data_IF_648851132127
#
_entry.id   IF_648851132127
#
_cell.length_a   1.000
_cell.length_b   1.000
_cell.length_c   1.000
_cell.angle_alpha   90.00
_cell.angle_beta   90.00
_cell.angle_gamma   90.00
#
_symmetry.space_group_name_H-M   'P 1'
#
loop_
_entity.id
_entity.type
_entity.pdbx_description
1 polymer ?
#
# COMPACT_ATOMS: atom_id res chain seq x y z
N UNK A 1 6.63 1.82 12.59
CA UNK A 1 6.80 2.53 13.93
C UNK A 1 7.42 2.38 14.87
N UNK A 2 7.99 1.44 15.64
CA UNK A 2 9.51 1.31 15.98
C UNK A 2 10.82 1.96 15.61
N UNK A 3 10.76 1.62 14.42
CA UNK A 3 11.84 1.89 13.72
C UNK A 3 11.52 3.42 12.87
N UNK A 4 10.44 3.95 12.92
CA UNK A 4 10.51 5.74 12.80
C UNK A 4 10.73 6.23 14.04
N UNK A 5 10.56 5.30 15.43
CA UNK A 5 10.63 6.12 16.89
C UNK A 5 12.26 6.33 17.22
N UNK A 6 12.78 5.13 16.59
CA UNK A 6 14.28 4.77 16.68
C UNK A 6 15.31 5.83 15.74
N UNK A 7 14.65 6.45 14.72
CA UNK A 7 15.78 7.25 13.79
C UNK A 7 15.38 8.73 13.89
N UNK A 8 14.03 9.05 14.72
CA UNK A 8 14.22 10.47 15.03
C UNK A 8 15.06 10.61 16.46
N UNK A 9 15.03 9.67 17.45
CA UNK A 9 15.74 9.24 19.10
C UNK A 9 17.54 9.72 17.90
N UNK A 10 17.72 8.87 17.27
CA UNK A 10 19.28 9.16 16.44
C UNK A 10 19.62 10.06 15.81
N UNK A 11 18.94 11.35 15.52
CA UNK A 11 19.35 12.43 14.75
C UNK A 11 19.26 13.23 15.27
N UNK A 12 19.37 13.08 17.27
CA UNK A 12 19.58 14.18 18.22
C UNK A 12 21.28 13.91 18.80
N UNK A 13 21.75 12.52 17.75
CA UNK A 13 23.07 12.02 18.53
C UNK A 13 24.13 12.21 17.80
N UNK A 14 24.60 13.59 17.02
CA UNK A 14 25.80 14.08 16.10
C UNK A 14 26.62 14.27 17.37
N UNK A 15 27.82 13.30 17.34
CA UNK A 15 29.09 13.22 18.23
C UNK A 15 30.01 14.87 17.88
N UNK A 16 30.08 15.50 18.61
CA UNK A 16 31.19 16.59 19.03
C UNK A 16 31.76 16.51 20.28
N UNK A 17 33.36 15.96 19.62
CA UNK A 17 34.24 16.13 20.24
C UNK A 17 34.09 16.59 21.68
N UNK A 18 34.99 15.62 22.72
CA UNK A 18 35.52 16.35 24.22
C UNK A 18 36.60 17.06 23.60
N UNK A 19 36.25 17.84 24.76
CA UNK A 19 37.47 19.21 25.65
C UNK A 19 36.90 19.67 26.81
N UNK A 20 37.94 18.93 27.58
CA UNK A 20 37.47 19.00 29.32
C UNK A 20 38.08 20.76 29.49
N UNK A 21 36.86 21.21 30.64
CA UNK A 21 37.63 22.50 31.47
C UNK A 21 36.40 21.94 32.65
N UNK A 22 37.13 21.80 34.27
CA UNK A 22 36.51 22.29 35.26
C UNK A 22 35.43 23.67 35.23
N UNK A 23 34.65 23.69 35.54
CA UNK A 23 33.64 24.98 35.87
C UNK A 23 32.40 24.56 37.00
N UNK A 24 32.52 24.64 38.05
CA UNK A 24 31.76 24.82 39.33
C UNK A 24 30.02 25.38 38.63
N UNK A 25 29.65 24.47 39.99
CA UNK A 25 28.00 24.81 40.22
C UNK A 25 26.93 25.62 39.11
N UNK A 26 26.10 25.02 38.81
CA UNK A 26 24.59 25.04 38.81
C UNK A 26 23.99 24.00 38.68
N UNK A 27 23.52 23.13 39.54
CA UNK A 27 22.86 21.84 39.66
C UNK A 27 21.09 22.72 39.80
N UNK A 28 20.65 22.73 38.61
CA UNK A 28 19.34 22.94 38.72
C UNK A 28 18.79 21.73 37.56
N UNK A 29 19.33 20.53 38.28
CA UNK A 29 18.73 19.13 37.75
C UNK A 29 17.08 19.32 38.27
N UNK A 30 16.13 19.72 37.64
CA UNK A 30 14.82 19.10 37.59
C UNK A 30 14.70 18.14 36.51
N UNK A 31 15.42 16.84 36.58
CA UNK A 31 15.69 15.94 36.03
C UNK A 31 14.47 14.85 36.36
N UNK A 32 13.05 15.87 36.01
CA UNK A 32 12.05 14.73 35.90
C UNK A 32 12.51 13.53 34.91
N UNK A 33 12.20 12.69 35.71
CA UNK A 33 12.48 11.35 35.00
C UNK A 33 11.41 11.05 34.17
N UNK A 34 11.36 11.72 32.87
CA UNK A 34 10.84 11.00 31.98
C UNK A 34 10.34 10.43 31.31
N UNK A 35 9.61 9.58 32.09
CA UNK A 35 9.56 8.03 31.74
C UNK A 35 8.79 7.84 30.10
N UNK A 36 10.28 7.04 29.52
CA UNK A 36 10.09 6.84 27.75
C UNK A 36 8.75 6.62 27.40
N UNK A 37 8.39 7.40 26.22
CA UNK A 37 7.91 6.60 25.65
C UNK A 37 7.03 5.57 25.41
N UNK A 38 8.23 5.09 24.89
CA UNK A 38 7.61 3.55 24.80
C UNK A 38 6.92 2.80 26.02
N UNK A 39 7.73 3.10 27.23
CA UNK A 39 7.04 2.29 28.24
C UNK A 39 5.53 2.73 28.98
N UNK A 40 5.20 4.35 27.85
CA UNK A 40 3.83 4.77 28.21
C UNK A 40 3.15 4.38 27.34
N UNK A 41 3.39 3.96 26.13
CA UNK A 41 2.58 3.23 24.51
C UNK A 41 2.39 1.59 24.88
N UNK A 42 3.14 0.78 25.51
CA UNK A 42 3.24 -0.28 25.28
C UNK A 42 2.11 -1.33 25.70
N UNK A 43 1.39 -0.34 25.86
CA UNK A 43 0.12 -1.76 26.46
C UNK A 43 -1.21 -0.59 25.84
N UNK A 44 -1.31 0.41 24.99
CA UNK A 44 -2.11 1.06 24.64
C UNK A 44 -2.57 0.41 22.86
N UNK A 45 -3.35 0.92 22.49
CA UNK A 45 -4.34 0.26 21.76
C UNK A 45 -3.40 2.03 20.39
N UNK A 46 -2.59 1.30 19.32
CA UNK A 46 -2.01 1.89 17.95
C UNK A 46 -3.06 1.92 17.33
N UNK A 47 -4.52 1.25 17.25
CA UNK A 47 -5.18 1.63 16.51
C UNK A 47 -6.50 3.09 17.00
N UNK A 48 -6.33 3.52 17.91
CA UNK A 48 -6.66 4.53 18.97
C UNK A 48 -6.46 6.11 18.66
N UNK A 49 -6.74 6.88 17.91
CA UNK A 49 -5.36 8.09 17.82
C UNK A 49 -5.69 8.48 18.64
N UNK A 50 -7.32 8.46 19.53
CA UNK A 50 -7.26 9.33 20.12
C UNK A 50 -6.79 9.64 21.76
N UNK A 51 -6.85 7.88 21.79
CA UNK A 51 -5.47 6.87 22.90
C UNK A 51 -4.29 7.63 23.04
N UNK A 52 -3.63 7.38 21.81
CA UNK A 52 -2.21 7.72 21.15
C UNK A 52 -2.17 9.29 22.01
N UNK A 53 -2.84 10.23 20.98
CA UNK A 53 -2.55 11.66 21.47
C UNK A 53 -2.72 12.03 23.23
N UNK A 54 -3.25 11.86 23.51
CA UNK A 54 -3.64 11.96 25.11
C UNK A 54 -2.38 11.53 25.62
N UNK A 55 -1.51 10.26 25.25
CA UNK A 55 -0.54 9.78 26.44
C UNK A 55 1.03 10.64 25.77
N UNK A 56 0.90 10.74 24.67
CA UNK A 56 2.36 12.39 24.40
C UNK A 56 2.18 13.55 25.29
N UNK A 57 3.44 14.11 25.46
CA UNK A 57 3.45 15.14 26.30
C UNK A 57 3.23 16.08 25.37
N UNK A 58 3.25 17.23 25.56
CA UNK A 58 3.18 18.55 24.90
C UNK A 58 4.55 18.75 23.70
N UNK A 59 5.49 18.36 24.17
CA UNK A 59 6.84 18.40 22.94
C UNK A 59 6.29 17.22 22.03
N UNK A 60 6.42 16.48 22.37
CA UNK A 60 5.84 15.16 21.23
C UNK A 60 4.68 15.40 20.40
N UNK A 61 3.62 15.88 21.00
CA UNK A 61 2.34 16.80 19.95
C UNK A 61 3.16 17.54 19.18
N UNK A 62 3.45 18.46 19.31
CA UNK A 62 4.13 19.70 19.15
C UNK A 62 4.94 19.29 17.78
N UNK A 63 6.33 18.16 17.86
CA UNK A 63 7.01 17.67 17.16
C UNK A 63 6.10 16.44 15.96
N UNK A 64 5.09 16.03 16.29
CA UNK A 64 3.99 15.22 15.85
C UNK A 64 3.62 16.15 14.52
N UNK A 65 3.27 17.32 15.05
CA UNK A 65 2.64 18.51 14.12
C UNK A 65 3.21 18.92 13.34
N UNK A 66 4.89 18.84 13.58
CA UNK A 66 6.08 19.55 12.60
C UNK A 66 6.07 18.40 11.93
N UNK A 67 6.01 17.18 11.72
CA UNK A 67 6.61 16.24 11.27
C UNK A 67 5.14 16.40 9.71
N UNK A 68 3.88 16.38 10.65
CA UNK A 68 2.78 16.34 9.64
C UNK A 68 2.74 17.28 8.66
N UNK A 69 3.13 18.18 9.01
CA UNK A 69 3.09 19.88 8.06
C UNK A 69 4.10 20.45 6.97
N UNK A 70 5.09 19.22 7.39
CA UNK A 70 6.79 18.97 6.48
C UNK A 70 6.48 17.65 6.07
N UNK A 71 7.99 17.08 5.80
CA UNK A 71 7.71 16.12 4.48
C UNK A 71 7.81 14.73 5.21
N UNK A 72 6.62 14.21 5.46
CA UNK A 72 6.27 12.72 6.19
C UNK A 72 6.94 11.67 5.76
N UNK A 73 7.74 12.07 4.76
CA UNK A 73 8.44 11.22 3.23
C UNK A 73 9.49 10.65 4.07
N UNK A 74 10.72 11.63 4.54
CA UNK A 74 11.63 11.43 5.28
C UNK A 74 11.43 10.66 6.39
N UNK A 75 10.53 10.40 7.28
CA UNK A 75 10.62 10.07 8.55
C UNK A 75 10.18 8.46 8.41
N UNK A 76 9.27 8.57 7.00
CA UNK A 76 8.43 6.71 6.88
C UNK A 76 9.49 5.69 6.59
N UNK A 77 9.81 4.51 7.42
CA UNK A 77 10.15 3.67 6.19
C UNK A 77 9.34 3.01 5.07
N UNK A 78 10.58 3.30 3.93
CA UNK A 78 10.08 2.87 2.85
C UNK A 78 9.56 1.18 2.46
N UNK A 79 8.35 1.17 2.42
CA UNK A 79 7.74 -0.37 2.16
C UNK A 79 8.89 -0.24 1.15
N UNK A 80 9.22 -2.10 1.11
CA UNK A 80 9.48 -3.15 -0.10
C UNK A 80 9.02 -3.55 -1.00
N UNK A 81 8.51 -3.96 -2.24
CA UNK A 81 7.51 -4.57 -2.87
C UNK A 81 7.81 -5.49 -2.61
N UNK A 82 7.01 -6.67 -2.73
CA UNK A 82 7.52 -8.24 -2.57
C UNK A 82 7.57 -8.17 -4.07
N UNK A 83 7.45 -7.87 -4.92
CA UNK A 83 7.73 -7.91 -6.76
C UNK A 83 9.34 -7.49 -7.04
N UNK A 84 9.90 -6.58 -5.97
CA UNK A 84 11.32 -6.44 -6.18
C UNK A 84 12.38 -8.31 -6.12
N UNK A 85 11.52 -8.78 -5.52
CA UNK A 85 12.57 -9.80 -5.24
C UNK A 85 12.61 -10.84 -6.64
N UNK A 86 13.97 -11.77 -6.90
CA UNK A 86 13.75 -12.02 -8.03
C UNK A 86 14.38 -13.79 -7.87
N UNK A 87 14.39 -14.98 -8.04
CA UNK A 87 14.62 -16.00 -7.27
C UNK A 87 16.06 -15.97 -8.70
N UNK A 88 17.20 -16.52 -8.13
CA UNK A 88 18.51 -16.58 -8.45
C UNK A 88 18.38 -17.97 -9.50
N UNK A 89 18.91 -18.08 -10.73
CA UNK A 89 18.86 -19.18 -11.28
C UNK A 89 19.86 -20.33 -10.65
N UNK A 90 19.57 -21.54 -9.89
CA UNK A 90 20.24 -22.55 -10.04
C UNK A 90 20.65 -23.33 -10.84
N UNK A 91 22.03 -23.40 -11.51
CA UNK A 91 22.58 -23.74 -12.83
C UNK A 91 22.87 -25.29 -12.15
N UNK A 92 22.76 -25.68 -10.60
CA UNK A 92 22.82 -26.99 -10.63
C UNK A 92 22.25 -27.53 -9.75
N UNK A 93 21.35 -28.16 -9.36
CA UNK A 93 20.10 -29.12 -8.77
C UNK A 93 20.94 -29.70 -7.15
N UNK A 94 21.13 -28.54 -6.24
CA UNK A 94 21.40 -29.06 -4.77
C UNK A 94 20.17 -29.21 -4.11
N UNK A 95 20.02 -30.13 -3.11
CA UNK A 95 18.84 -30.20 -2.13
C UNK A 95 18.04 -29.15 -1.96
N UNK A 96 16.66 -29.07 -1.61
CA UNK A 96 15.83 -28.00 -1.68
C UNK A 96 16.37 -26.95 -0.31
N UNK A 97 17.15 -25.89 -0.59
CA UNK A 97 17.14 -25.02 0.32
C UNK A 97 16.39 -23.96 0.51
N UNK A 98 16.00 -23.89 1.76
CA UNK A 98 14.54 -23.57 2.38
C UNK A 98 14.24 -22.11 2.42
N UNK A 99 15.35 -21.04 1.87
CA UNK A 99 15.31 -19.82 1.74
C UNK A 99 14.35 -19.14 0.05
N UNK A 100 14.00 -19.98 -0.30
CA UNK A 100 13.35 -18.71 -1.80
C UNK A 100 11.89 -19.23 -1.25
N UNK A 101 11.52 -20.13 -0.04
CA UNK A 101 10.05 -20.31 -0.08
C UNK A 101 9.57 -19.21 0.97
N UNK A 102 11.06 -18.56 1.20
CA UNK A 102 10.58 -17.41 2.46
C UNK A 102 10.63 -15.69 1.84
N UNK A 103 10.94 -16.17 0.64
CA UNK A 103 10.08 -14.57 -0.07
C UNK A 103 8.88 -14.44 -0.35
N UNK A 104 8.75 -15.96 -0.78
CA UNK A 104 7.51 -16.08 -1.35
C UNK A 104 6.28 -16.10 -0.57
N UNK A 105 6.87 -16.07 1.12
CA UNK A 105 5.56 -16.11 2.08
C UNK A 105 5.26 -14.51 2.44
N UNK A 106 6.08 -13.61 2.07
CA UNK A 106 5.47 -12.00 2.21
C UNK A 106 4.94 -11.56 0.77
N UNK A 107 4.47 -12.24 -0.41
CA UNK A 107 3.92 -12.29 -1.35
C UNK A 107 1.90 -12.60 -0.77
N UNK A 108 1.21 -11.46 -1.17
CA UNK A 108 -0.03 -12.19 -1.23
C UNK A 108 -0.57 -13.49 -1.39
N UNK A 109 -1.46 -13.89 -0.47
CA UNK A 109 -1.85 -15.53 -0.88
C UNK A 109 -2.93 -15.49 -1.80
N UNK A 110 -2.22 -16.38 -2.49
CA UNK A 110 -3.02 -16.89 -3.82
C UNK A 110 -4.35 -17.30 -3.24
N UNK A 111 -5.51 -16.31 -4.31
CA UNK A 111 -7.33 -16.84 -3.97
C UNK A 111 -7.28 -18.21 -5.06
N UNK A 112 -8.02 -18.77 -4.44
CA UNK A 112 -8.53 -19.78 -5.19
C UNK A 112 -9.89 -19.21 -6.36
N UNK A 113 -9.92 -18.91 -7.78
CA UNK A 113 -10.33 -18.80 -8.56
C UNK A 113 -11.01 -19.78 -9.68
N UNK A 114 -12.70 -19.85 -10.05
CA UNK A 114 -13.34 -20.53 -10.36
C UNK A 114 -12.15 -20.74 -12.29
N UNK A 115 -11.81 -22.17 -12.73
CA UNK A 115 -11.34 -22.15 -14.02
C UNK A 115 -12.14 -21.51 -14.95
N UNK A 116 -11.61 -20.62 -16.01
CA UNK A 116 -11.92 -20.04 -17.03
C UNK A 116 -12.94 -20.62 -18.06
N UNK A 117 -12.58 -22.12 -18.47
CA UNK A 117 -13.43 -23.34 -18.47
C UNK A 117 -15.19 -23.48 -18.23
N UNK A 118 -14.90 -23.31 -16.94
CA UNK A 118 -15.82 -23.38 -16.22
C UNK A 118 -16.82 -21.98 -16.24
N UNK A 119 -16.76 -20.71 -16.43
CA UNK A 119 -17.14 -20.00 -16.17
C UNK A 119 -17.97 -19.42 -18.02
N UNK A 120 -17.02 -19.76 -18.75
CA UNK A 120 -17.43 -19.97 -20.29
C UNK A 120 -16.52 -20.55 -21.42
N UNK A 121 -17.29 -20.74 -22.47
CA UNK A 121 -16.89 -21.59 -23.29
C UNK A 121 -16.34 -20.96 -24.94
N UNK A 122 -16.52 -19.09 -24.26
CA UNK A 122 -15.50 -18.54 -25.45
C UNK A 122 -14.25 -18.19 -24.93
N UNK A 123 -13.58 -18.52 -25.79
CA UNK A 123 -11.92 -18.38 -26.16
C UNK A 123 -11.42 -17.09 -25.59
N UNK A 124 -10.79 -16.97 -25.03
CA UNK A 124 -10.03 -15.48 -24.42
C UNK A 124 -9.72 -14.43 -25.23
N UNK A 125 -9.95 -13.45 -25.30
CA UNK A 125 -9.66 -12.46 -26.55
C UNK A 125 -8.10 -12.91 -26.27
N UNK A 126 -6.83 -12.26 -26.97
CA UNK A 126 -6.07 -11.89 -26.97
C UNK A 126 -5.77 -10.75 -26.57
N UNK A 127 -6.94 -9.55 -26.30
CA UNK A 127 -6.74 -8.17 -25.79
C UNK A 127 -6.22 -8.61 -24.27
N UNK A 128 -6.52 -9.85 -23.48
CA UNK A 128 -6.90 -9.86 -22.28
C UNK A 128 -5.49 -9.92 -21.66
N UNK A 129 -4.17 -10.05 -22.14
CA UNK A 129 -3.20 -9.26 -21.29
C UNK A 129 -2.65 -8.34 -21.63
N UNK A 130 -3.11 -7.38 -22.15
CA UNK A 130 -3.00 -6.26 -22.18
C UNK A 130 -4.19 -5.07 -21.17
N UNK A 131 -5.23 -5.92 -21.00
CA UNK A 131 -6.31 -5.45 -20.43
C UNK A 131 -5.74 -6.04 -18.62
N UNK A 132 -4.88 -7.11 -17.81
CA UNK A 132 -4.10 -7.42 -17.14
C UNK A 132 -3.46 -6.87 -16.99
N UNK A 133 -2.70 -6.38 -17.85
CA UNK A 133 -1.33 -5.33 -17.63
C UNK A 133 -1.74 -3.55 -17.22
N UNK A 134 -2.94 -3.35 -17.64
CA UNK A 134 -3.81 -2.42 -17.28
C UNK A 134 -3.90 -2.29 -16.11
N UNK A 135 -4.46 -3.05 -15.17
CA UNK A 135 -4.95 -3.55 -14.32
C UNK A 135 -3.56 -4.01 -13.08
N UNK A 136 -2.59 -4.50 -13.53
CA UNK A 136 -0.83 -4.52 -12.76
C UNK A 136 -0.20 -3.10 -12.53
N UNK A 137 -0.38 -2.44 -13.84
CA UNK A 137 -0.18 -1.51 -13.58
C UNK A 137 -0.61 -0.28 -12.62
N UNK A 138 -2.20 0.04 -12.93
CA UNK A 138 -2.92 0.38 -11.38
C UNK A 138 -2.53 -0.14 -10.00
N UNK A 139 -2.80 -1.22 -10.11
CA UNK A 139 -2.14 -1.79 -8.59
C UNK A 139 -0.97 -1.65 -8.16
N UNK A 140 -0.23 -1.61 -9.07
CA UNK A 140 1.80 -1.20 -8.19
C UNK A 140 1.49 0.12 -7.72
N UNK A 141 1.38 1.14 -8.72
CA UNK A 141 1.31 2.37 -8.65
C UNK A 141 0.54 2.88 -7.23
N UNK A 142 -0.82 2.16 -6.95
CA UNK A 142 -1.36 2.80 -5.69
C UNK A 142 -0.69 1.56 -4.56
N UNK A 143 -0.14 0.66 -4.79
CA UNK A 143 0.71 -0.15 -3.46
C UNK A 143 1.99 0.94 -3.59
N UNK A 144 2.45 1.37 -4.38
CA UNK A 144 3.61 2.47 -4.05
C UNK A 144 3.19 3.50 -3.80
N UNK A 145 2.04 4.69 -3.72
CA UNK A 145 1.69 5.52 -3.22
C UNK A 145 1.09 5.30 -2.02
N UNK A 146 0.46 4.29 -1.82
CA UNK A 146 0.32 4.33 0.05
C UNK A 146 1.06 3.25 1.01
N UNK A 147 2.54 3.25 0.17
CA UNK A 147 3.81 2.91 0.73
C UNK A 147 3.36 1.17 1.67
N UNK A 148 2.66 0.95 0.53
CA UNK A 148 2.11 -1.07 0.88
C UNK A 148 0.93 -0.67 2.26
N UNK A 149 0.59 0.07 2.38
CA UNK A 149 -0.50 0.06 3.43
C UNK A 149 -1.97 0.31 2.91
N UNK A 150 -2.88 -0.35 3.11
CA UNK A 150 -4.28 -0.66 2.74
C UNK A 150 -5.26 -0.31 3.78
N UNK A 151 -5.70 1.20 3.07
CA UNK A 151 -7.69 0.95 3.38
C UNK A 151 -8.12 0.86 2.43
N UNK A 152 -9.01 -0.21 2.42
CA UNK A 152 -9.69 -1.03 1.29
C UNK A 152 -10.62 -0.38 0.52
N UNK A 153 -11.29 0.78 1.19
CA UNK A 153 -12.69 1.56 0.28
C UNK A 153 -11.59 2.49 -0.06
N UNK A 154 -10.68 2.84 0.29
CA UNK A 154 -9.39 4.66 -0.43
C UNK A 154 -8.99 3.50 -1.55
N UNK A 155 -8.01 2.58 -1.36
CA UNK A 155 -7.34 1.85 -2.09
C UNK A 155 -8.22 1.45 -3.26
N UNK A 156 -9.72 1.09 -3.41
CA UNK A 156 -10.25 0.79 -4.84
C UNK A 156 -10.86 1.95 -5.25
N UNK A 157 -11.01 3.01 -4.47
CA UNK A 157 -11.57 4.28 -5.17
C UNK A 157 -10.24 4.83 -5.89
N UNK A 158 -9.22 4.78 -5.33
CA UNK A 158 -7.96 5.68 -6.17
C UNK A 158 -7.65 4.12 -7.36
N UNK A 159 -7.64 3.11 -7.53
CA UNK A 159 -7.45 2.02 -8.53
C UNK A 159 -9.05 2.42 -9.37
N UNK A 160 -10.01 2.07 -9.30
CA UNK A 160 -10.98 2.68 -10.05
C UNK A 160 -10.71 4.49 -10.73
N UNK A 161 -10.14 4.89 -10.64
CA UNK A 161 -10.05 6.22 -10.93
C UNK A 161 -8.68 6.37 -12.00
N UNK A 162 -7.57 5.32 -11.77
CA UNK A 162 -6.82 5.14 -12.70
C UNK A 162 -7.07 3.86 -13.56
N UNK A 163 -7.62 2.80 -13.56
CA UNK A 163 -7.74 1.77 -14.10
C UNK A 163 -8.98 1.84 -15.37
N UNK A 164 -8.47 2.74 -16.49
CA UNK A 164 -9.92 2.20 -17.52
C UNK A 164 -10.25 0.79 -17.90
N UNK A 165 -9.26 -0.31 -17.44
CA UNK A 165 -10.10 -1.52 -18.06
C UNK A 165 -11.65 -1.59 -16.26
N UNK A 166 -11.11 -1.48 -15.54
CA UNK A 166 -11.88 -1.75 -14.74
C UNK A 166 -13.12 -0.70 -14.58
N UNK A 167 -12.74 0.41 -14.64
CA UNK A 167 -13.67 2.16 -14.43
C UNK A 167 -14.69 1.77 -15.64
N UNK A 168 -13.42 1.66 -16.94
CA UNK A 168 -14.62 1.69 -18.40
C UNK A 168 -14.76 0.88 -18.89
N UNK A 169 -14.15 -0.11 -19.07
CA UNK A 169 -14.31 -1.46 -19.57
C UNK A 169 -13.51 -1.43 -20.84
N UNK A 170 -12.67 -0.42 -20.95
CA UNK A 170 -11.42 -0.04 -22.03
C UNK A 170 -10.89 -1.74 -22.35
N UNK A 171 -10.84 -1.80 -23.54
CA UNK A 171 -9.89 -2.91 -24.01
C UNK A 171 -8.92 -2.49 -25.23
N UNK A 172 -7.47 -2.91 -24.16
CA UNK A 172 -6.45 -2.55 -24.88
C UNK A 172 -5.81 -3.63 -26.02
N UNK A 173 -5.25 -3.14 -26.97
CA UNK A 173 -4.55 -3.80 -27.60
C UNK A 173 -2.81 -4.14 -28.16
N UNK A 174 -2.43 -2.93 -27.19
CA UNK A 174 -1.14 -3.11 -27.15
C UNK A 174 -0.58 -2.87 -25.75
N UNK A 175 0.63 -3.12 -25.03
CA UNK A 175 0.92 -3.11 -23.88
C UNK A 175 1.04 -1.58 -23.55
N UNK A 176 2.02 -0.82 -24.42
CA UNK A 176 2.34 -0.24 -23.97
C UNK A 176 0.94 1.55 -23.52
N UNK A 177 0.13 1.34 -24.59
CA UNK A 177 -0.79 1.88 -24.48
C UNK A 177 -1.50 1.70 -23.62
N UNK A 178 -1.47 0.60 -22.98
CA UNK A 178 -2.44 -0.21 -21.68
C UNK A 178 -1.52 0.43 -20.55
N UNK A 179 -0.18 0.37 -20.41
CA UNK A 179 0.50 1.69 -19.32
C UNK A 179 0.35 3.21 -19.34
N UNK A 180 0.65 3.72 -20.90
CA UNK A 180 0.30 4.93 -20.64
C UNK A 180 -0.92 5.32 -20.57
N UNK A 181 -2.07 4.76 -20.67
CA UNK A 181 -2.98 4.87 -20.15
C UNK A 181 -3.22 5.22 -18.64
N UNK A 182 -2.53 4.56 -17.69
CA UNK A 182 -2.83 4.52 -16.33
C UNK A 182 -1.82 5.82 -15.58
N UNK A 183 -1.00 6.25 -16.82
CA UNK A 183 0.56 7.38 -16.39
C UNK A 183 -0.56 8.32 -16.81
N UNK A 184 -1.48 8.55 -17.78
CA UNK A 184 -1.69 9.60 -17.89
C UNK A 184 -3.25 10.20 -16.87
N UNK A 185 -3.79 8.88 -16.61
CA UNK A 185 -4.90 9.35 -15.55
C UNK A 185 -4.32 9.51 -14.45
N UNK A 186 -3.20 9.18 -13.72
CA UNK A 186 -2.93 9.73 -12.74
C UNK A 186 -2.15 11.42 -12.68
N UNK A 187 -1.92 11.48 -13.72
CA UNK A 187 -1.78 12.94 -14.08
C UNK A 187 -2.92 13.65 -14.28
N UNK A 188 -4.04 13.34 -14.44
CA UNK A 188 -5.43 13.92 -14.50
C UNK A 188 -6.43 13.54 -13.51
N UNK A 189 -5.52 12.70 -12.12
CA UNK A 189 -6.29 12.25 -11.02
C UNK A 189 -6.63 14.06 -10.10
N UNK A 190 -7.46 14.23 -9.44
CA UNK A 190 -7.74 14.59 -8.07
C UNK A 190 -7.58 14.18 -7.11
N UNK A 191 -7.48 13.01 -6.93
CA UNK A 191 -7.02 12.40 -5.70
C UNK A 191 -5.27 12.30 -5.76
N UNK A 192 -4.92 12.29 -6.56
CA UNK A 192 -3.17 11.35 -7.13
C UNK A 192 -2.20 13.11 -7.37
N UNK A 193 -1.55 12.84 -6.77
CA UNK A 193 -0.33 13.82 -6.35
C UNK A 193 0.99 12.75 -7.28
N UNK A 194 1.35 13.25 -8.50
CA UNK A 194 2.51 12.26 -8.92
C UNK A 194 3.62 13.15 -9.95
N UNK A 195 4.32 12.53 -9.85
CA UNK A 195 5.86 12.53 -10.57
C UNK A 195 5.86 11.94 -11.67
N UNK A 196 7.06 12.47 -12.97
CA UNK A 196 7.54 11.89 -13.44
C UNK A 196 8.22 10.49 -13.11
N UNK A 197 8.95 10.70 -12.34
CA UNK A 197 9.82 9.27 -11.74
C UNK A 197 9.00 8.04 -10.95
N UNK A 198 7.83 8.93 -10.34
CA UNK A 198 6.92 7.99 -9.99
C UNK A 198 6.05 7.01 -10.88
N UNK A 199 5.92 7.43 -11.96
CA UNK A 199 5.15 6.99 -13.24
C UNK A 199 6.20 6.21 -14.02
N UNK A 200 8.00 6.25 -13.95
CA UNK A 200 8.98 5.18 -14.71
C UNK A 200 9.09 3.93 -13.60
N UNK A 201 9.11 4.48 -12.03
CA UNK A 201 8.68 3.81 -10.82
C UNK A 201 7.37 2.02 -11.22
N UNK A 202 6.31 3.18 -11.66
CA UNK A 202 5.48 2.19 -11.64
C UNK A 202 5.54 1.24 -13.20
N UNK A 203 6.20 1.74 -13.91
CA UNK A 203 6.38 0.78 -15.55
C UNK A 203 7.41 -0.44 -15.07
N UNK A 204 8.38 0.19 -14.55
CA UNK A 204 9.68 -1.35 -13.97
C UNK A 204 8.83 -1.92 -12.94
N UNK A 205 8.04 -1.55 -11.54
CA UNK A 205 6.93 -2.56 -11.20
C UNK A 205 6.52 -3.63 -12.06
N UNK A 206 5.23 -3.04 -12.77
CA UNK A 206 4.32 -3.51 -13.74
C UNK A 206 5.65 -4.08 -14.48
N UNK A 207 6.41 -3.85 -15.15
CA UNK A 207 7.58 -5.16 -15.83
C UNK A 207 7.40 -6.35 -15.40
N UNK A 208 7.95 -5.96 -13.45
CA UNK A 208 8.75 -6.90 -12.56
C UNK A 208 7.58 -7.85 -11.77
N UNK A 209 6.44 -7.37 -11.84
CA UNK A 209 4.74 -8.31 -11.69
C UNK A 209 4.59 -8.99 -12.72
N UNK A 210 4.60 -8.81 -14.04
CA UNK A 210 4.60 -9.61 -14.90
C UNK A 210 5.42 -10.30 -15.45
N UNK A 211 6.76 -9.97 -15.25
CA UNK A 211 7.92 -11.29 -15.30
C UNK A 211 8.08 -12.42 -14.20
N UNK A 212 7.49 -11.88 -13.01
CA UNK A 212 7.27 -12.97 -11.78
C UNK A 212 8.61 -13.69 -11.32
N UNK A 213 9.18 -14.17 -10.02
CA UNK A 213 10.45 -14.59 -9.64
C UNK A 213 11.37 -15.31 -10.65
N UNK A 214 10.62 -15.78 -11.23
CA UNK A 214 11.26 -17.21 -11.97
C UNK A 214 10.87 -17.13 -13.36
N UNK A 215 11.74 -17.88 -14.63
CA UNK A 215 10.61 -18.01 -15.69
C UNK A 215 10.27 -19.19 -15.67
N UNK A 216 10.30 -20.14 -14.86
CA UNK A 216 9.75 -21.56 -14.21
C UNK A 216 8.38 -20.96 -14.08
N UNK A 217 8.38 -19.70 -13.10
CA UNK A 217 7.10 -19.65 -12.50
C UNK A 217 7.22 -17.72 -12.59
N UNK A 218 6.69 -17.25 -14.08
CA UNK A 218 6.59 -15.95 -14.76
C UNK A 218 4.84 -15.14 -13.59
N UNK A 219 4.05 -16.44 -13.61
CA UNK A 219 2.78 -15.45 -13.61
C UNK A 219 3.08 -15.70 -11.86
N UNK A 220 3.86 -15.83 -11.21
CA UNK A 220 3.33 -16.03 -9.75
C UNK A 220 2.95 -14.64 -9.31
N UNK A 221 3.54 -13.70 -9.44
CA UNK A 221 3.66 -12.11 -8.81
C UNK A 221 2.32 -11.65 -9.47
N UNK A 222 1.88 -11.93 -10.71
CA UNK A 222 0.56 -11.67 -11.86
C UNK A 222 -0.30 -12.19 -10.54
N UNK A 223 -0.58 -13.42 -10.38
CA UNK A 223 -1.38 -14.11 -9.65
C UNK A 223 -1.30 -13.96 -8.37
N UNK A 224 -0.52 -13.35 -7.40
CA UNK A 224 -0.32 -12.67 -6.38
C UNK A 224 -1.21 -11.64 -6.49
N UNK A 225 -0.50 -10.46 -7.18
CA UNK A 225 -1.04 -8.97 -7.13
C UNK A 225 -2.86 -9.19 -7.66
N UNK A 226 -3.00 -9.81 -8.11
CA UNK A 226 -4.78 -9.76 -8.62
C UNK A 226 -4.93 -10.91 -7.34
N UNK A 227 -4.82 -11.53 -6.73
CA UNK A 227 -5.21 -12.56 -5.77
C UNK A 227 -5.33 -11.17 -4.59
N UNK A 228 -4.54 -10.13 -4.28
CA UNK A 228 -4.30 -9.22 -2.93
C UNK A 228 -5.65 -8.14 -3.70
N UNK A 229 -5.71 -8.15 -5.02
CA UNK A 229 -6.68 -7.40 -5.14
C UNK A 229 -7.96 -7.14 -4.94
N UNK A 230 -8.57 -8.53 -5.58
CA UNK A 230 -10.14 -9.80 -5.15
C UNK A 230 -9.99 -9.00 -3.48
N UNK A 231 -9.31 -9.81 -2.90
CA UNK A 231 -9.82 -9.81 -1.64
C UNK A 231 -9.63 -8.31 -1.30
N UNK A 232 -9.16 -6.77 -1.54
CA UNK A 232 -9.27 -5.06 -1.60
C UNK A 232 -10.57 -5.19 -1.81
N UNK A 233 -11.34 -5.96 -3.09
CA UNK A 233 -12.07 -5.73 -3.26
C UNK A 233 -13.54 -5.73 -2.41
N UNK A 234 -13.58 -7.32 -2.44
CA UNK A 234 -13.94 -7.91 -1.04
C UNK A 234 -14.23 -7.12 0.29
N UNK A 235 -13.20 -6.83 0.80
CA UNK A 235 -13.20 -5.78 1.65
C UNK A 235 -13.59 -4.88 1.68
N UNK A 236 -13.45 -3.54 0.76
CA UNK A 236 -14.60 -2.79 0.14
C UNK A 236 -15.64 -2.55 0.64
N UNK A 237 -16.24 -3.65 -0.09
CA UNK A 237 -17.45 -4.17 -0.66
C UNK A 237 -18.53 -4.82 0.60
N UNK A 238 -17.44 -4.75 1.67
CA UNK A 238 -18.04 -5.33 3.25
C UNK A 238 -18.17 -3.90 4.03
N UNK A 239 -17.30 -3.14 4.14
CA UNK A 239 -17.50 -1.99 4.60
C UNK A 239 -18.14 -0.90 3.77
N UNK A 240 -18.85 -0.87 3.04
CA UNK A 240 -19.64 0.10 2.20
C UNK A 240 -21.07 -0.71 2.93
N UNK A 241 -21.35 -1.77 2.64
CA UNK A 241 -22.74 -2.25 3.43
C UNK A 241 -22.82 -2.05 4.92
N UNK A 242 -21.97 -1.97 5.79
CA UNK A 242 -21.50 -1.58 7.27
C UNK A 242 -21.80 0.29 7.40
N UNK A 243 -21.16 0.79 6.73
CA UNK A 243 -21.03 2.63 6.44
C UNK A 243 -22.79 2.85 6.21
N UNK A 244 -23.40 2.46 4.98
CA UNK A 244 -25.02 1.97 4.65
C UNK A 244 -25.49 2.01 6.08
N UNK A 245 -25.45 1.09 7.19
CA UNK A 245 -26.51 0.98 8.20
C UNK A 245 -25.78 1.68 9.21
N UNK A 246 -24.93 2.42 9.73
CA UNK A 246 -24.19 2.84 11.14
C UNK A 246 -23.94 4.28 10.69
N UNK A 247 -24.87 5.13 10.98
CA UNK A 247 -24.32 6.53 10.99
C UNK A 247 -23.19 6.91 11.82
N UNK A 248 -22.11 7.08 11.16
CA UNK A 248 -20.91 7.41 11.55
C UNK A 248 -20.81 8.10 12.98
N UNK A 249 -20.44 6.81 14.45
CA UNK A 249 -19.82 7.84 14.96
C UNK A 249 -18.60 8.49 15.12
N UNK A 250 -19.06 9.69 14.87
CA UNK A 250 -17.35 10.58 15.08
C UNK A 250 -17.11 10.34 16.61
N UNK A 251 -15.76 9.65 16.48
CA UNK A 251 -14.69 10.10 17.59
C UNK A 251 -14.91 11.28 17.73
N UNK A 252 -15.15 11.49 19.32
CA UNK A 252 -15.02 13.29 19.82
C UNK A 252 -13.95 13.39 20.40
N UNK A 253 -12.52 12.52 19.92
CA UNK A 253 -11.42 13.29 21.15
C UNK A 253 -10.86 14.25 20.14
N UNK A 254 -10.14 14.72 20.97
CA UNK A 254 -8.74 15.75 20.92
C UNK A 254 -8.36 15.53 19.26
N UNK A 255 -7.58 14.93 19.10
CA UNK A 255 -7.18 14.35 18.00
C UNK A 255 -8.13 13.73 16.68
N UNK A 256 -9.30 13.22 16.68
CA UNK A 256 -10.06 13.22 15.71
C UNK A 256 -11.23 14.89 15.36
N UNK A 257 -10.88 15.56 16.67
CA UNK A 257 -11.11 16.92 16.11
C UNK A 257 -10.36 17.71 15.10
N UNK A 258 -8.76 17.31 15.65
CA UNK A 258 -7.90 18.57 14.76
C UNK A 258 -7.20 17.79 14.09
N UNK A 259 -7.34 16.51 13.49
CA UNK A 259 -7.22 15.48 12.58
C UNK A 259 -8.69 14.73 11.69
N UNK A 260 -9.49 15.52 11.34
CA UNK A 260 -10.51 14.57 11.09
C UNK A 260 -10.33 13.53 10.01
N UNK A 261 -10.59 12.69 10.28
CA UNK A 261 -10.52 11.66 9.50
C UNK A 261 -12.09 11.60 8.38
N UNK A 262 -11.94 12.21 7.66
CA UNK A 262 -12.89 13.37 6.88
C UNK A 262 -12.35 12.25 5.37
N UNK A 263 -13.28 11.29 5.19
CA UNK A 263 -13.34 10.70 3.76
C UNK A 263 -13.96 11.22 2.90
N UNK A 264 -14.81 12.46 2.96
CA UNK A 264 -15.53 13.14 2.44
C UNK A 264 -14.74 13.66 1.05
N UNK A 265 -13.24 13.95 0.89
CA UNK A 265 -12.85 13.85 -0.41
C UNK A 265 -12.93 12.79 -1.38
N UNK A 266 -13.08 11.90 -0.89
CA UNK A 266 -13.28 10.46 -1.81
C UNK A 266 -14.29 10.59 -2.30
N UNK A 267 -14.98 10.20 -3.62
CA UNK A 267 -15.99 10.57 -4.63
C UNK A 267 -16.71 9.12 -4.00
N UNK A 268 -18.47 9.32 -4.12
CA UNK A 268 -18.92 7.96 -3.51
C UNK A 268 -19.16 7.13 -4.05
N UNK A 269 -18.55 6.02 -4.34
CA UNK A 269 -18.45 4.19 -4.78
C UNK A 269 -19.93 4.03 -4.47
N UNK A 270 -20.77 3.69 -5.42
CA UNK A 270 -21.66 2.62 -5.77
C UNK A 270 -21.48 1.69 -6.04
N UNK A 271 -21.74 0.93 -5.02
CA UNK A 271 -21.69 -0.63 -4.63
C UNK A 271 -22.23 -1.33 -5.89
N UNK A 272 -23.12 -0.74 -6.42
CA UNK A 272 -23.35 -1.06 -8.63
C UNK A 272 -22.36 -1.49 -8.96
N UNK A 273 -22.03 -0.17 -9.27
CA UNK A 273 -21.06 -0.23 -10.20
C UNK A 273 -19.48 -0.93 -9.83
N UNK A 274 -19.14 -1.12 -8.30
CA UNK A 274 -18.27 -2.15 -7.61
C UNK A 274 -18.38 -3.24 -8.18
N UNK A 275 -19.58 -3.72 -7.96
CA UNK A 275 -19.63 -5.38 -8.30
C UNK A 275 -20.20 -5.77 -9.73
N UNK A 276 -20.80 -4.68 -10.77
CA UNK A 276 -20.37 -4.64 -11.94
C UNK A 276 -19.06 -4.57 -12.30
N UNK A 277 -17.66 -3.88 -12.28
CA UNK A 277 -16.64 -3.90 -12.38
C UNK A 277 -15.88 -5.49 -11.92
N UNK A 278 -15.51 -5.90 -10.74
CA UNK A 278 -15.54 -7.22 -10.29
C UNK A 278 -15.87 -8.63 -11.06
N UNK A 279 -17.09 -8.44 -11.00
CA UNK A 279 -17.56 -9.79 -11.79
C UNK A 279 -17.58 -9.62 -13.27
N UNK A 280 -17.81 -8.39 -13.92
CA UNK A 280 -17.66 -8.48 -15.57
C UNK A 280 -15.73 -8.65 -16.01
N UNK A 281 -14.66 -7.99 -15.21
CA UNK A 281 -13.75 -7.72 -15.68
C UNK A 281 -12.54 -8.40 -14.66
N UNK A 282 -12.62 -8.22 -13.64
CA UNK A 282 -11.20 -8.53 -12.49
C UNK A 282 -11.24 -10.26 -12.40
N UNK A 283 -12.63 -11.16 -12.30
CA UNK A 283 -12.95 -12.03 -12.19
C UNK A 283 -12.49 -13.33 -13.04
N UNK A 284 -12.19 -12.63 -14.41
CA UNK A 284 -12.22 -13.13 -16.06
C UNK A 284 -10.82 -12.98 -16.01
N UNK A 285 -9.99 -11.69 -15.83
CA UNK A 285 -8.97 -11.50 -15.81
C UNK A 285 -8.00 -12.28 -14.55
N UNK A 286 -8.99 -12.15 -13.38
CA UNK A 286 -7.81 -13.59 -12.77
C UNK A 286 -8.23 -14.59 -13.44
N UNK A 287 -9.39 -15.14 -13.62
CA UNK A 287 -9.43 -16.61 -14.01
C UNK A 287 -8.27 -16.71 -15.47
N UNK A 288 -8.47 -16.19 -16.60
CA UNK A 288 -7.41 -16.17 -17.03
C UNK A 288 -5.83 -15.96 -17.02
N UNK A 289 -5.66 -14.86 -16.39
CA UNK A 289 -4.16 -15.17 -15.26
C UNK A 289 -3.90 -16.52 -14.85
N UNK A 290 -4.96 -17.02 -14.20
CA UNK A 290 -4.59 -18.33 -13.08
C UNK A 290 -4.37 -19.43 -14.25
N UNK A 291 -4.81 -19.50 -15.45
CA UNK A 291 -4.54 -20.63 -16.37
C UNK A 291 -2.97 -20.46 -17.60
N UNK A 292 -3.05 -19.00 -17.55
CA UNK A 292 -1.48 -18.91 -17.79
C UNK A 292 -0.68 -19.49 -17.34
#
# INVERSE_FOLDING_TARGET
>A
MIDILKKVQNEDIDEEELVGNEIDESIDSDDDIEIDLHERIKDLDLNDADALWNVLTEDERNEFEAVVRGDVGSVLPQWEPWWMYKQEARLVEEVPSSGDDEHLKKCPCLKSVPKFTTITNVKPSPAISFNITNVVASYAFIMRYFNGEIDALETITHILDICQNLSSNTNFNELDTAIESVAQKCLQSELIETDEVSLEVMKHDTFLILKGPSPDNNAYYCKAALSHLLEIFDQAKSQLKTVTKENATKSEGIFSKKFPENMSYLPKLDIINLKFCFISQLAITASVCAEL
#
